data_IF_057620513069
#
_entry.id   IF_057620513069
#
_cell.length_a   1.000
_cell.length_b   1.000
_cell.length_c   1.000
_cell.angle_alpha   90.00
_cell.angle_beta   90.00
_cell.angle_gamma   90.00
#
_symmetry.space_group_name_H-M   'P 1'
#
loop_
_entity.id
_entity.type
_entity.pdbx_description
1 polymer ?
#
# COMPACT_ATOMS: atom_id res chain seq x y z
N UNK A 1 -5.44 -0.23 -11.05
CA UNK A 1 -4.05 0.21 -11.50
C UNK A 1 -3.90 1.64 -10.64
N UNK A 2 -4.84 2.77 -10.06
CA UNK A 2 -3.86 4.31 -9.67
C UNK A 2 -3.83 3.44 -8.14
N UNK A 3 -4.44 2.79 -7.58
CA UNK A 3 -4.39 2.55 -5.98
C UNK A 3 -2.78 2.17 -5.79
N UNK A 4 -2.25 1.55 -6.31
CA UNK A 4 -0.81 1.08 -6.22
C UNK A 4 -0.01 1.80 -6.58
N UNK A 5 -0.19 2.88 -7.46
CA UNK A 5 0.71 4.04 -7.41
C UNK A 5 0.85 5.00 -6.42
N UNK A 6 -0.39 4.78 -5.81
CA UNK A 6 -0.63 6.15 -4.27
C UNK A 6 -0.04 5.42 -3.37
N UNK A 7 0.05 4.24 -3.07
CA UNK A 7 0.65 3.21 -2.57
C UNK A 7 1.90 3.34 -2.91
N UNK A 8 3.20 3.45 -3.95
CA UNK A 8 4.52 3.78 -4.48
C UNK A 8 4.61 5.15 -4.03
N UNK A 9 3.74 5.69 -4.36
CA UNK A 9 4.12 7.42 -3.49
C UNK A 9 3.85 7.60 -1.96
N UNK A 10 3.20 7.19 -1.37
CA UNK A 10 3.01 7.13 0.21
C UNK A 10 4.07 6.39 0.77
N UNK A 11 4.66 4.99 -0.18
CA UNK A 11 5.93 4.49 0.49
C UNK A 11 7.35 5.56 0.26
N UNK A 12 7.48 6.23 -0.78
CA UNK A 12 8.57 7.03 -1.10
C UNK A 12 8.31 8.42 -0.11
N UNK A 13 7.46 8.89 -0.29
CA UNK A 13 6.66 10.18 0.42
C UNK A 13 7.44 10.26 2.13
N UNK A 14 6.93 8.99 2.55
CA UNK A 14 6.52 8.83 4.19
C UNK A 14 8.38 8.48 4.73
N UNK A 15 9.06 7.61 3.47
CA UNK A 15 10.47 6.71 3.45
C UNK A 15 9.96 5.72 4.24
N UNK A 16 8.74 4.43 4.27
CA UNK A 16 8.12 3.74 4.80
C UNK A 16 8.41 2.38 3.86
N UNK A 17 9.54 1.64 4.61
CA UNK A 17 9.66 0.38 4.18
C UNK A 17 8.49 -0.53 3.64
N UNK A 18 8.77 -1.40 2.63
CA UNK A 18 7.90 -1.75 1.88
C UNK A 18 7.29 -3.54 2.70
N UNK A 19 8.04 -3.54 3.97
CA UNK A 19 7.82 -4.73 4.88
C UNK A 19 7.29 -4.31 6.20
N UNK A 20 6.87 -2.64 6.70
CA UNK A 20 6.56 -2.19 7.80
C UNK A 20 4.89 -1.68 6.46
N UNK A 21 4.70 -1.24 4.85
CA UNK A 21 3.13 -1.45 4.85
C UNK A 21 2.53 -2.58 4.46
N UNK A 22 3.21 -3.84 4.59
CA UNK A 22 3.00 -4.98 4.50
C UNK A 22 2.28 -5.25 5.73
N UNK A 23 3.21 -5.25 6.37
CA UNK A 23 2.88 -5.44 8.49
C UNK A 23 1.46 -4.75 8.48
N UNK A 24 1.33 -3.05 8.37
CA UNK A 24 0.41 -2.25 8.37
C UNK A 24 -0.85 -2.99 7.44
N UNK A 25 -0.70 -3.59 6.33
CA UNK A 25 -1.80 -4.30 5.64
C UNK A 25 -2.46 -5.34 5.80
N UNK A 26 -1.69 -6.14 6.80
CA UNK A 26 -1.42 -7.43 7.34
C UNK A 26 -1.31 -7.79 6.11
N UNK A 27 -0.84 -7.83 5.19
CA UNK A 27 -0.66 -8.58 4.05
C UNK A 27 0.99 -9.14 3.59
N UNK A 28 0.94 -10.19 3.31
CA UNK A 28 2.71 -10.58 2.98
C UNK A 28 3.27 -9.44 1.92
N UNK A 29 4.63 -8.90 2.56
CA UNK A 29 5.60 -8.59 1.81
C UNK A 29 5.72 -8.72 0.48
N UNK A 30 5.65 -10.03 -0.29
CA UNK A 30 5.50 -10.86 -1.48
C UNK A 30 4.19 -10.41 -2.12
N UNK A 31 2.97 -10.19 -1.80
CA UNK A 31 1.47 -9.78 -2.09
C UNK A 31 1.86 -7.87 -2.61
N UNK A 32 2.43 -7.55 -1.65
CA UNK A 32 3.06 -6.22 -1.91
C UNK A 32 3.83 -5.83 -3.31
N UNK A 33 4.66 -6.78 -3.19
CA UNK A 33 6.04 -6.94 -4.28
C UNK A 33 5.23 -7.23 -6.01
N UNK A 34 4.38 -8.25 -5.86
CA UNK A 34 3.70 -8.38 -7.02
C UNK A 34 2.67 -7.64 -7.37
N UNK A 35 1.86 -6.62 -6.95
CA UNK A 35 1.33 -5.82 -7.12
C UNK A 35 2.33 -4.67 -7.81
N UNK A 36 3.28 -4.47 -7.19
CA UNK A 36 3.94 -3.37 -7.80
C UNK A 36 4.62 -3.53 -9.27
N UNK A 37 4.93 -5.10 -9.44
CA UNK A 37 5.60 -6.02 -10.55
C UNK A 37 4.19 -6.30 -11.42
N UNK A 38 3.06 -5.45 -11.10
CA UNK A 38 2.08 -5.73 -12.02
C UNK A 38 1.49 -7.34 -12.27
N UNK A 39 2.41 -8.16 -11.51
CA UNK A 39 2.04 -10.09 -11.30
C UNK A 39 1.07 -10.64 -10.77
N UNK A 40 -0.12 -9.28 -10.04
CA UNK A 40 -0.67 -10.13 -9.52
C UNK A 40 -2.01 -9.02 -8.94
N UNK A 41 -3.02 -8.93 -9.59
CA UNK A 41 -4.14 -7.74 -9.16
C UNK A 41 -4.44 -8.37 -7.47
N UNK A 42 -4.74 -7.04 -6.46
CA UNK A 42 -4.93 -7.39 -5.57
C UNK A 42 -6.59 -7.37 -5.37
N UNK A 43 -6.58 -8.71 -4.25
CA UNK A 43 -8.19 -9.06 -4.10
C UNK A 43 -8.94 -8.36 -3.79
N UNK A 44 -10.55 -8.21 -3.00
CA UNK A 44 -11.29 -7.34 -2.56
C UNK A 44 -11.05 -6.58 -1.63
N UNK A 45 -10.55 -7.87 -0.52
CA UNK A 45 -10.12 -7.45 0.79
C UNK A 45 -8.91 -7.15 0.70
N UNK A 46 -8.03 -7.15 0.11
CA UNK A 46 -7.10 -6.43 -0.21
C UNK A 46 -6.64 -4.61 -0.72
N UNK A 47 -7.78 -4.60 -1.46
CA UNK A 47 -7.77 -3.48 -1.58
C UNK A 47 -8.59 -2.66 -0.63
N UNK A 48 -9.23 -3.19 0.16
CA UNK A 48 -9.40 -2.60 1.22
C UNK A 48 -9.12 -2.33 2.25
N UNK A 49 -8.12 -3.04 2.63
CA UNK A 49 -6.94 -2.83 3.30
C UNK A 49 -5.94 -1.96 2.93
N UNK A 50 -5.32 -2.00 1.49
CA UNK A 50 -4.64 -0.94 0.48
C UNK A 50 -5.68 0.68 0.89
N UNK A 51 -6.76 1.15 0.83
CA UNK A 51 -7.45 1.73 1.03
C UNK A 51 -7.60 2.43 2.59
N UNK A 52 -7.69 1.91 3.24
CA UNK A 52 -7.29 1.96 4.42
C UNK A 52 -5.94 2.89 4.85
N UNK A 53 -5.15 2.26 4.36
CA UNK A 53 -3.96 2.32 4.41
C UNK A 53 -3.58 3.45 3.66
N UNK A 54 -4.04 3.69 2.08
CA UNK A 54 -4.05 4.97 1.94
C UNK A 54 -4.43 6.05 2.52
N UNK A 55 -5.76 6.49 3.02
CA UNK A 55 -6.73 7.18 3.69
C UNK A 55 -5.51 7.55 5.05
N UNK A 56 -5.41 6.98 5.55
CA UNK A 56 -4.39 6.70 7.16
C UNK A 56 -3.37 7.67 6.90
N UNK A 57 -2.31 7.29 5.66
CA UNK A 57 -1.50 8.16 5.14
C UNK A 57 -1.55 9.47 4.86
N UNK A 58 -2.73 9.88 3.65
CA UNK A 58 -2.91 10.90 3.90
C UNK A 58 -3.45 12.15 4.58
N UNK A 59 -4.39 11.55 5.59
CA UNK A 59 -4.52 12.08 6.60
C UNK A 59 -3.57 13.16 7.53
N UNK A 60 -2.63 11.93 7.72
CA UNK A 60 -1.21 12.22 8.62
C UNK A 60 -0.44 13.22 7.81
N UNK A 61 -0.08 13.66 6.22
CA UNK A 61 -0.24 14.38 5.80
C UNK A 61 -0.48 15.95 6.02
N UNK A 62 -1.54 16.11 6.77
CA UNK A 62 -2.34 17.42 6.65
C UNK A 62 -1.75 17.82 8.32
N UNK A 63 -1.55 16.95 9.05
CA UNK A 63 -1.47 17.45 10.10
C UNK A 63 0.03 18.06 10.80
#
# INVERSE_FOLDING_TARGET
MEEIKKLIIILKTQNIGLENAAREMHISFQTIWRWIQAKHEPSELALLQLRKFIKKHEDKRTA
#
